data_IF_685835915828
#
_entry.id   IF_685835915828
#
_cell.length_a   1.000
_cell.length_b   1.000
_cell.length_c   1.000
_cell.angle_alpha   90.00
_cell.angle_beta   90.00
_cell.angle_gamma   90.00
#
_symmetry.space_group_name_H-M   'P 1'
#
loop_
_entity.id
_entity.type
_entity.pdbx_description
1 polymer ?
#
# COMPACT_ATOMS: atom_id res chain seq x y z
N UNK A 1 21.02 32.62 -0.44
CA UNK A 1 22.16 31.26 -0.69
C UNK A 1 21.03 30.24 -1.23
N UNK A 2 21.63 29.71 -2.17
CA UNK A 2 20.97 28.02 -2.31
C UNK A 2 20.11 27.11 -1.37
N UNK A 3 19.48 26.99 -1.22
CA UNK A 3 18.70 26.26 -0.10
C UNK A 3 19.15 24.75 0.10
N UNK A 4 19.84 24.42 1.31
CA UNK A 4 20.40 23.47 1.30
C UNK A 4 19.26 21.96 1.38
N UNK A 5 18.29 21.87 1.34
CA UNK A 5 17.50 21.03 1.13
C UNK A 5 17.08 20.84 -0.61
N UNK A 6 16.77 21.86 -1.02
CA UNK A 6 16.94 22.30 -2.49
C UNK A 6 17.72 21.71 -3.48
N UNK A 7 19.26 22.33 -2.81
CA UNK A 7 20.20 21.51 -3.61
C UNK A 7 20.73 20.22 -3.07
N UNK A 8 20.54 19.99 -1.86
CA UNK A 8 20.43 18.07 -2.02
C UNK A 8 19.63 17.59 -2.89
N UNK A 9 18.45 17.65 -3.68
CA UNK A 9 17.58 17.44 -4.52
C UNK A 9 18.50 17.46 -5.75
N UNK A 10 18.67 18.79 -5.81
CA UNK A 10 19.46 19.25 -7.35
C UNK A 10 21.49 17.98 -7.60
N UNK A 11 21.62 18.18 -6.06
CA UNK A 11 23.10 17.13 -6.41
C UNK A 11 22.98 15.73 -6.37
N UNK A 12 21.35 15.65 -6.18
CA UNK A 12 21.60 14.08 -6.06
C UNK A 12 21.94 13.27 -4.39
N UNK A 13 22.17 14.08 -3.41
CA UNK A 13 23.18 13.93 -2.54
C UNK A 13 22.38 13.55 -1.60
N UNK A 14 22.82 13.15 0.30
CA UNK A 14 22.24 12.74 1.33
C UNK A 14 21.74 14.69 2.07
N UNK A 15 20.46 14.49 2.65
CA UNK A 15 20.10 15.03 3.22
C UNK A 15 21.11 15.89 4.10
N UNK A 16 21.71 16.54 3.84
CA UNK A 16 22.42 17.37 4.99
C UNK A 16 22.54 17.94 6.44
N UNK A 17 21.68 17.02 6.94
CA UNK A 17 21.46 16.65 8.31
C UNK A 17 21.70 17.80 9.50
N UNK A 18 23.27 18.21 9.29
CA UNK A 18 24.14 19.01 10.15
C UNK A 18 24.21 20.47 9.84
N UNK A 19 23.64 20.80 9.03
CA UNK A 19 23.64 22.14 8.27
C UNK A 19 22.64 22.63 7.93
N UNK A 20 20.99 21.79 7.53
CA UNK A 20 20.07 22.79 7.45
C UNK A 20 19.24 22.75 8.39
N UNK A 21 18.29 23.80 8.52
CA UNK A 21 17.70 24.46 9.66
C UNK A 21 15.60 23.78 9.20
N UNK A 22 14.66 24.11 10.34
CA UNK A 22 14.01 23.80 9.98
C UNK A 22 12.94 24.92 8.75
N UNK A 23 13.76 26.25 8.84
CA UNK A 23 12.82 27.65 8.08
C UNK A 23 13.45 27.10 6.74
N UNK A 24 14.38 26.15 6.22
CA UNK A 24 15.23 25.48 5.45
C UNK A 24 13.71 24.98 4.43
N UNK A 25 12.62 24.24 5.75
CA UNK A 25 12.09 23.25 4.91
C UNK A 25 10.99 23.94 3.97
N UNK A 26 10.25 24.73 4.83
CA UNK A 26 9.08 25.61 3.75
C UNK A 26 9.43 25.59 2.22
N UNK A 27 10.57 26.42 2.24
CA UNK A 27 10.62 27.38 1.34
C UNK A 27 11.28 25.86 0.22
N UNK A 28 12.04 24.68 0.66
CA UNK A 28 12.74 23.64 -0.16
C UNK A 28 11.33 23.14 -1.18
N UNK A 29 10.20 23.10 0.07
CA UNK A 29 8.65 22.01 -0.61
C UNK A 29 8.16 22.86 -1.26
N UNK A 30 8.05 24.53 -0.89
CA UNK A 30 7.56 25.23 -2.50
C UNK A 30 8.55 25.70 -3.36
N UNK A 31 9.50 25.55 -3.26
CA UNK A 31 10.50 24.73 -4.80
C UNK A 31 9.97 23.78 -5.30
N UNK A 32 10.30 22.48 -5.15
CA UNK A 32 10.02 21.44 -5.34
C UNK A 32 8.26 21.57 -5.73
N UNK A 33 7.67 22.08 -5.30
CA UNK A 33 6.35 21.93 -5.89
C UNK A 33 6.02 23.04 -6.79
N UNK A 34 6.93 23.96 -7.27
CA UNK A 34 6.71 25.04 -8.01
C UNK A 34 7.62 24.30 -9.58
N UNK A 35 8.79 23.23 -9.22
CA UNK A 35 9.25 22.65 -10.11
C UNK A 35 8.56 21.71 -10.76
N UNK A 36 7.68 20.53 -10.25
CA UNK A 36 6.87 19.59 -10.04
C UNK A 36 6.31 20.42 -10.67
N UNK A 37 5.42 21.38 -10.66
CA UNK A 37 4.07 21.93 -11.05
C UNK A 37 4.57 22.28 -13.02
N UNK A 38 5.86 22.65 -12.66
CA UNK A 38 6.03 23.23 -14.06
C UNK A 38 6.39 22.14 -14.88
N UNK A 39 7.38 20.88 -14.79
CA UNK A 39 7.36 19.68 -14.97
C UNK A 39 6.30 19.15 -15.17
N UNK A 40 5.29 18.91 -14.67
CA UNK A 40 4.33 17.95 -14.89
C UNK A 40 3.44 18.49 -15.96
N UNK A 41 3.16 20.12 -16.02
CA UNK A 41 2.74 20.95 -17.46
C UNK A 41 3.53 20.62 -18.46
N UNK A 42 4.50 20.41 -18.31
CA UNK A 42 5.64 20.28 -19.62
C UNK A 42 5.62 18.90 -19.94
N UNK A 43 4.83 18.04 -18.86
CA UNK A 43 4.83 16.28 -19.43
C UNK A 43 3.98 16.04 -20.02
N UNK A 44 2.49 17.17 -19.26
CA UNK A 44 0.99 16.88 -20.03
C UNK A 44 1.45 17.54 -21.56
N UNK A 45 1.73 18.58 -21.78
CA UNK A 45 2.38 19.17 -23.22
C UNK A 45 2.80 17.79 -23.90
N UNK A 46 3.83 17.46 -23.68
CA UNK A 46 4.53 16.49 -24.22
C UNK A 46 4.06 15.54 -24.37
N UNK A 47 3.16 15.05 -23.83
CA UNK A 47 2.10 13.75 -23.59
C UNK A 47 0.86 14.30 -24.38
N UNK A 48 0.35 14.82 -24.59
CA UNK A 48 -0.63 15.62 -25.41
C UNK A 48 -0.07 15.59 -27.45
N UNK A 49 1.36 15.98 -27.27
CA UNK A 49 1.46 15.80 -28.99
C UNK A 49 2.25 15.03 -28.80
N UNK A 50 2.41 13.73 -28.25
CA UNK A 50 3.12 12.72 -28.12
C UNK A 50 2.28 11.61 -29.25
N UNK A 51 2.61 11.77 -30.33
CA UNK A 51 1.88 10.09 -31.10
C UNK A 51 2.42 8.65 -30.88
N UNK A 52 1.87 7.68 -31.50
CA UNK A 52 1.76 6.50 -30.82
C UNK A 52 3.30 5.86 -31.08
N UNK A 53 4.23 6.49 -32.06
CA UNK A 53 5.35 5.72 -32.08
C UNK A 53 6.16 6.01 -31.13
N UNK A 54 5.89 7.44 -30.28
CA UNK A 54 7.05 8.23 -29.28
C UNK A 54 6.77 7.88 -28.15
N UNK A 55 6.44 7.16 -27.77
CA UNK A 55 5.25 6.83 -26.38
C UNK A 55 5.59 5.70 -25.93
N UNK A 56 6.90 5.43 -24.65
CA UNK A 56 7.73 4.53 -24.40
C UNK A 56 7.83 4.18 -22.87
N UNK A 57 7.99 3.51 -22.17
CA UNK A 57 8.28 3.54 -20.29
C UNK A 57 8.92 4.68 -19.81
N UNK A 58 9.90 4.63 -20.64
CA UNK A 58 11.04 5.98 -20.71
C UNK A 58 10.39 7.37 -20.60
N UNK A 59 9.37 6.93 -21.59
CA UNK A 59 8.89 8.81 -21.86
C UNK A 59 7.62 9.32 -20.97
N UNK A 60 7.10 7.99 -20.18
CA UNK A 60 6.07 8.41 -19.14
C UNK A 60 6.24 8.28 -17.78
N UNK A 61 6.87 6.76 -17.63
CA UNK A 61 6.81 5.86 -15.93
C UNK A 61 8.38 6.52 -15.52
N UNK A 62 9.42 6.74 -16.13
CA UNK A 62 10.64 7.14 -15.82
C UNK A 62 10.63 8.91 -15.58
N UNK A 63 9.85 9.10 -16.33
CA UNK A 63 9.63 10.62 -16.24
C UNK A 63 8.57 11.02 -14.74
N UNK A 64 7.29 10.99 -14.69
CA UNK A 64 6.95 10.39 -13.63
C UNK A 64 7.71 10.22 -12.45
N UNK A 65 8.64 9.16 -12.61
CA UNK A 65 9.42 8.84 -11.12
C UNK A 65 10.18 9.99 -10.80
N UNK A 66 10.72 10.45 -12.04
CA UNK A 66 11.85 11.85 -12.00
C UNK A 66 11.13 13.04 -11.54
N UNK A 67 9.82 13.46 -11.91
CA UNK A 67 9.18 14.88 -11.45
C UNK A 67 8.76 14.26 -10.30
N UNK A 68 8.42 12.95 -9.62
CA UNK A 68 7.86 13.03 -8.42
C UNK A 68 8.66 12.90 -7.60
N UNK A 69 10.43 12.55 -7.78
CA UNK A 69 11.51 12.03 -6.95
C UNK A 69 11.88 13.31 -6.07
N UNK A 70 11.96 14.96 -6.14
CA UNK A 70 12.22 15.57 -5.16
C UNK A 70 11.36 16.09 -4.12
N UNK A 71 9.64 16.48 -4.24
CA UNK A 71 8.91 16.13 -3.83
C UNK A 71 8.87 15.44 -2.69
N UNK A 72 9.03 13.98 -3.11
CA UNK A 72 9.00 12.57 -2.38
C UNK A 72 10.01 12.80 -1.51
N UNK A 73 11.36 13.22 -2.28
CA UNK A 73 12.58 13.05 -0.90
C UNK A 73 12.45 14.12 0.03
N UNK A 74 11.90 15.17 -0.14
CA UNK A 74 11.96 16.27 0.88
C UNK A 74 10.47 16.49 1.73
N UNK A 75 9.71 15.24 1.48
CA UNK A 75 8.81 15.01 2.00
C UNK A 75 8.87 13.47 2.70
N UNK A 76 9.92 12.90 2.82
CA UNK A 76 10.40 11.50 3.49
C UNK A 76 11.89 12.30 4.64
N UNK A 77 11.96 13.14 4.02
CA UNK A 77 13.02 14.34 5.42
C UNK A 77 12.24 14.58 6.42
N UNK A 78 10.78 15.34 5.59
CA UNK A 78 9.74 15.85 6.70
C UNK A 78 9.70 15.00 7.50
N UNK A 79 8.99 14.20 7.29
CA UNK A 79 8.45 12.49 7.64
C UNK A 79 9.54 11.79 8.85
N UNK A 80 10.99 11.85 8.33
CA UNK A 80 11.74 11.54 8.79
C UNK A 80 11.89 12.28 10.50
N UNK A 81 12.33 13.76 9.76
CA UNK A 81 12.44 14.61 11.00
C UNK A 81 11.30 14.44 12.15
N UNK A 82 9.95 14.30 12.21
CA UNK A 82 9.31 14.05 13.03
C UNK A 82 9.08 13.00 13.58
N UNK A 83 9.81 11.81 12.64
CA UNK A 83 10.02 10.30 13.17
C UNK A 83 11.08 10.46 14.71
N UNK A 84 12.05 11.43 14.44
CA UNK A 84 13.40 10.99 15.08
C UNK A 84 13.71 12.47 15.70
N UNK A 85 13.39 13.47 15.39
CA UNK A 85 13.59 15.19 16.79
C UNK A 85 12.80 16.07 16.16
N UNK A 86 11.24 15.37 16.25
CA UNK A 86 9.97 16.33 16.44
C UNK A 86 10.42 17.72 17.35
N UNK A 87 10.18 18.53 16.98
CA UNK A 87 9.95 19.91 17.71
C UNK A 87 8.46 20.88 17.52
N UNK A 88 8.32 21.45 18.14
CA UNK A 88 7.16 22.66 17.49
C UNK A 88 7.07 23.38 16.46
N UNK A 89 8.55 23.79 16.24
CA UNK A 89 8.45 24.37 14.35
C UNK A 89 8.61 23.33 13.54
N UNK A 90 9.18 22.29 13.18
CA UNK A 90 8.94 21.28 12.46
C UNK A 90 7.90 21.03 12.20
N UNK A 91 6.57 20.53 13.16
CA UNK A 91 4.99 20.33 13.44
C UNK A 91 4.49 21.68 12.78
N UNK A 92 4.92 23.04 12.74
CA UNK A 92 4.85 24.44 12.10
C UNK A 92 4.74 24.27 10.67
N UNK A 93 5.94 23.82 10.76
CA UNK A 93 6.67 23.70 9.02
C UNK A 93 5.34 22.89 8.40
N UNK A 94 5.49 21.82 9.07
CA UNK A 94 4.43 20.46 8.60
C UNK A 94 2.87 20.85 7.80
N UNK A 95 2.44 21.59 9.62
CA UNK A 95 1.12 21.84 8.95
C UNK A 95 0.88 22.89 8.32
N UNK A 96 1.53 23.79 8.10
CA UNK A 96 1.47 24.90 6.75
C UNK A 96 1.92 24.50 5.17
N UNK A 97 3.20 23.24 5.22
CA UNK A 97 2.98 22.71 3.89
C UNK A 97 2.24 21.74 3.17
N UNK A 98 1.92 20.84 4.74
CA UNK A 98 1.06 19.29 4.04
C UNK A 98 -0.47 19.93 3.47
N UNK A 99 -1.16 20.71 2.91
CA UNK A 99 -2.16 21.34 2.38
C UNK A 99 -1.92 21.69 0.51
N UNK A 100 -0.12 21.80 0.56
CA UNK A 100 0.01 22.67 -0.77
C UNK A 100 0.54 20.81 -1.38
N UNK A 101 1.52 20.08 -0.65
CA UNK A 101 2.15 18.86 -1.14
C UNK A 101 0.52 17.97 -1.12
N UNK A 102 -0.77 18.02 -0.47
CA UNK A 102 -2.10 17.31 -0.73
C UNK A 102 -2.91 17.75 -2.24
N UNK A 103 -2.75 18.95 -1.79
CA UNK A 103 -3.37 19.29 -3.57
C UNK A 103 -2.69 19.22 -4.90
N UNK A 104 -1.00 19.26 -4.83
CA UNK A 104 -0.31 19.21 -6.24
C UNK A 104 -0.06 17.71 -6.24
N UNK A 105 -0.22 16.59 -5.00
CA UNK A 105 -0.68 14.94 -5.53
C UNK A 105 -1.95 14.53 -6.39
N UNK A 106 -3.07 15.71 -5.30
CA UNK A 106 -4.02 15.15 -6.22
C UNK A 106 -4.23 15.71 -7.31
N UNK A 107 -3.64 16.92 -7.85
CA UNK A 107 -3.69 17.57 -9.13
C UNK A 107 -2.50 16.63 -10.34
N UNK A 108 -2.03 15.70 -9.69
CA UNK A 108 -1.10 14.76 -10.84
C UNK A 108 -1.69 13.17 -11.04
N UNK A 109 -2.22 12.82 -9.80
CA UNK A 109 -3.27 11.91 -9.60
C UNK A 109 -4.67 11.97 -10.66
N UNK A 110 -5.17 12.88 -10.20
CA UNK A 110 -5.98 13.58 -11.48
C UNK A 110 -5.98 13.80 -12.70
N UNK A 111 -4.29 13.91 -13.36
CA UNK A 111 -3.99 14.01 -14.62
C UNK A 111 -4.61 13.09 -15.53
N UNK A 112 -5.57 13.44 -16.62
CA UNK A 112 -6.30 12.85 -17.63
C UNK A 112 -5.07 12.89 -18.84
N UNK A 113 -4.33 13.43 -18.80
CA UNK A 113 -3.34 13.10 -19.99
C UNK A 113 -2.57 12.44 -19.62
N UNK A 114 -1.95 12.72 -18.24
CA UNK A 114 -1.03 11.37 -17.78
C UNK A 114 -1.56 10.00 -17.73
N UNK A 115 -2.71 9.90 -17.14
CA UNK A 115 -3.61 8.60 -17.17
C UNK A 115 -3.97 8.19 -18.64
N UNK A 116 -4.47 9.15 -19.59
CA UNK A 116 -4.08 8.33 -20.86
C UNK A 116 -3.00 7.97 -21.48
N UNK A 117 -1.75 8.48 -21.43
CA UNK A 117 -0.79 8.10 -21.55
C UNK A 117 -0.11 6.87 -20.87
N UNK A 118 -0.15 6.69 -19.74
CA UNK A 118 -0.36 5.59 -18.65
C UNK A 118 -1.55 4.16 -19.76
N UNK A 119 -2.76 4.81 -20.43
CA UNK A 119 -3.07 3.51 -20.82
C UNK A 119 -3.12 3.49 -22.37
N UNK A 120 -2.75 3.61 -22.75
CA UNK A 120 -1.75 3.77 -23.93
C UNK A 120 -0.41 3.01 -23.95
N UNK A 121 0.56 3.10 -22.82
CA UNK A 121 1.66 2.49 -22.96
C UNK A 121 1.52 0.75 -22.69
N UNK A 122 0.50 1.27 -21.65
CA UNK A 122 -0.04 -0.48 -21.06
C UNK A 122 -0.97 -1.43 -22.26
N UNK A 123 -1.05 -0.78 -23.13
CA UNK A 123 -1.65 -1.97 -24.47
C UNK A 123 -0.83 -2.01 -25.40
N UNK A 124 0.53 -2.13 -24.52
CA UNK A 124 1.76 -2.62 -24.91
C UNK A 124 1.75 -4.25 -24.61
N UNK A 125 3.19 -4.83 -25.39
CA UNK A 125 2.89 -6.49 -25.08
C UNK A 125 4.41 -6.68 -23.75
N UNK A 126 4.85 -5.77 -23.18
CA UNK A 126 6.27 -6.08 -22.49
C UNK A 126 6.65 -5.62 -21.39
N UNK A 127 6.55 -5.87 -20.11
CA UNK A 127 5.66 -5.52 -19.15
C UNK A 127 6.31 -5.80 -17.84
N UNK A 128 7.00 -7.25 -17.07
CA UNK A 128 6.48 -7.32 -15.74
C UNK A 128 8.19 -8.12 -14.68
N UNK A 129 8.31 -7.85 -13.36
CA UNK A 129 9.39 -8.45 -12.46
C UNK A 129 9.32 -8.44 -11.16
N UNK A 130 9.81 -9.12 -10.05
CA UNK A 130 10.64 -9.15 -8.82
C UNK A 130 9.26 -8.55 -7.49
N UNK A 131 9.68 -8.40 -5.99
CA UNK A 131 10.64 -9.48 -5.37
C UNK A 131 10.01 -9.39 -3.72
N UNK A 132 10.88 -9.19 -2.71
CA UNK A 132 10.64 -9.95 -1.65
C UNK A 132 11.57 -9.37 -0.01
N UNK A 133 10.89 -9.14 1.16
CA UNK A 133 11.57 -8.07 2.22
C UNK A 133 11.91 -8.62 3.70
N UNK A 134 12.19 -9.93 4.12
CA UNK A 134 11.90 -10.28 5.49
C UNK A 134 12.37 -9.80 6.28
N UNK A 135 13.77 -9.38 6.13
CA UNK A 135 14.91 -8.87 7.21
C UNK A 135 14.91 -8.18 8.17
N UNK A 136 14.29 -7.09 8.07
CA UNK A 136 14.52 -5.83 8.46
C UNK A 136 14.04 -5.74 10.28
N UNK A 137 13.06 -6.68 10.64
CA UNK A 137 12.24 -6.39 11.80
C UNK A 137 12.96 -6.49 13.33
N UNK A 138 14.24 -7.42 13.51
CA UNK A 138 14.36 -7.43 14.98
C UNK A 138 15.51 -6.82 15.31
N UNK A 139 16.30 -5.73 14.40
CA UNK A 139 17.31 -5.30 14.90
C UNK A 139 17.07 -4.11 15.49
N UNK A 140 15.55 -3.27 15.53
CA UNK A 140 15.11 -2.43 15.89
C UNK A 140 14.77 -2.18 17.33
N UNK A 141 14.84 -3.52 17.71
CA UNK A 141 14.13 -3.33 19.48
C UNK A 141 15.19 -3.77 20.81
N UNK A 142 16.97 -3.31 19.73
CA UNK A 142 17.76 -3.46 20.68
C UNK A 142 18.66 -4.33 21.07
N UNK A 143 18.69 -5.58 20.29
CA UNK A 143 18.92 -7.13 20.66
C UNK A 143 20.04 -7.15 19.82
N UNK A 144 20.85 -5.92 19.48
CA UNK A 144 22.29 -6.48 19.12
C UNK A 144 22.97 -7.21 18.61
N UNK A 145 22.99 -8.58 19.47
CA UNK A 145 23.30 -9.51 19.17
C UNK A 145 22.57 -10.62 18.62
N UNK A 146 21.40 -10.50 18.48
CA UNK A 146 20.40 -10.85 17.71
C UNK A 146 20.91 -11.55 16.46
N UNK A 147 20.69 -12.92 16.20
CA UNK A 147 21.03 -13.73 14.41
C UNK A 147 19.41 -14.73 13.90
N UNK A 148 19.70 -14.64 13.19
CA UNK A 148 18.44 -16.22 12.74
C UNK A 148 18.93 -17.39 13.27
N UNK A 149 20.10 -17.21 14.10
CA UNK A 149 20.28 -18.66 14.53
C UNK A 149 20.54 -18.50 16.41
N UNK A 150 19.88 -17.50 16.98
CA UNK A 150 20.22 -16.92 18.19
C UNK A 150 19.24 -15.91 18.57
N UNK A 151 18.97 -15.99 19.03
CA UNK A 151 17.25 -15.17 19.32
C UNK A 151 17.54 -14.19 20.67
N UNK A 152 16.51 -13.20 21.03
CA UNK A 152 15.10 -13.75 20.36
C UNK A 152 15.03 -12.77 19.09
N UNK A 153 13.72 -13.15 19.22
CA UNK A 153 13.17 -12.96 17.42
C UNK A 153 11.68 -12.28 18.22
N UNK A 154 11.55 -11.24 17.14
CA UNK A 154 10.24 -10.58 16.84
C UNK A 154 9.27 -11.25 15.82
N UNK A 155 7.95 -11.15 15.91
CA UNK A 155 7.49 -11.69 15.06
C UNK A 155 6.55 -10.42 14.41
N UNK A 156 5.90 -10.12 13.21
CA UNK A 156 5.27 -8.66 12.94
C UNK A 156 4.01 -9.53 12.08
N UNK A 157 3.22 -9.46 12.11
CA UNK A 157 1.77 -9.42 11.81
C UNK A 157 1.91 -9.35 9.84
N UNK A 158 2.95 -8.67 9.11
CA UNK A 158 3.42 -8.81 7.88
C UNK A 158 3.38 -10.04 7.08
N UNK A 159 2.81 -10.07 5.54
CA UNK A 159 2.57 -11.11 5.25
C UNK A 159 3.98 -11.90 4.93
N UNK A 160 5.37 -11.49 4.98
CA UNK A 160 6.10 -11.94 5.10
C UNK A 160 6.83 -12.44 6.08
N UNK A 161 6.09 -12.25 7.32
CA UNK A 161 7.02 -12.99 8.57
C UNK A 161 5.27 -14.25 9.22
N UNK A 162 4.43 -13.35 8.91
CA UNK A 162 3.10 -13.96 9.68
C UNK A 162 3.13 -15.67 8.68
N UNK A 163 3.39 -15.29 7.31
CA UNK A 163 3.26 -16.80 6.65
C UNK A 163 4.21 -17.55 6.87
N UNK A 164 5.19 -17.19 6.82
CA UNK A 164 6.50 -18.48 6.87
C UNK A 164 5.94 -19.32 8.42
N UNK A 165 5.35 -18.32 9.59
CA UNK A 165 5.56 -18.93 10.40
C UNK A 165 4.05 -19.35 11.00
N UNK A 166 3.16 -19.26 9.80
CA UNK A 166 1.65 -19.93 9.65
C UNK A 166 2.00 -21.66 9.27
N UNK A 167 3.23 -21.25 8.05
CA UNK A 167 3.30 -22.86 7.35
C UNK A 167 4.66 -23.33 7.73
N UNK A 168 5.46 -23.16 8.39
CA UNK A 168 6.55 -23.83 9.48
C UNK A 168 6.88 -23.66 10.73
N UNK A 169 5.80 -22.99 11.60
CA UNK A 169 5.96 -23.34 12.92
C UNK A 169 5.29 -24.33 13.46
N UNK A 170 6.07 -25.55 13.85
CA UNK A 170 5.49 -26.34 14.86
C UNK A 170 5.28 -26.34 16.23
N UNK A 171 5.03 -25.29 16.72
CA UNK A 171 4.50 -25.00 17.85
C UNK A 171 3.20 -24.28 17.47
N UNK A 172 2.46 -25.29 17.69
CA UNK A 172 0.94 -24.68 17.78
C UNK A 172 0.32 -23.51 18.03
N UNK A 173 0.73 -23.40 19.42
CA UNK A 173 0.42 -22.18 20.26
C UNK A 173 0.71 -20.97 19.61
N UNK A 174 1.84 -20.59 19.51
CA UNK A 174 2.27 -19.59 18.61
C UNK A 174 1.96 -19.39 17.33
N UNK A 175 1.40 -20.21 16.44
CA UNK A 175 0.34 -20.67 15.56
C UNK A 175 -1.40 -19.74 15.72
N UNK A 176 -1.66 -19.78 16.76
CA UNK A 176 -2.54 -19.55 17.32
C UNK A 176 -2.16 -18.14 17.57
N UNK A 177 -1.84 -17.74 18.19
CA UNK A 177 -1.59 -16.51 18.65
C UNK A 177 -1.08 -15.48 17.54
N UNK A 178 -0.53 -15.59 16.82
CA UNK A 178 -0.28 -15.13 15.48
C UNK A 178 -2.00 -14.78 14.30
N UNK A 179 -1.85 -16.21 14.13
CA UNK A 179 -3.69 -16.31 13.67
C UNK A 179 -4.64 -15.36 14.55
N UNK A 180 -4.51 -15.44 15.89
CA UNK A 180 -6.02 -14.78 16.47
C UNK A 180 -5.46 -13.01 16.48
N UNK A 181 -4.11 -12.55 16.21
CA UNK A 181 -3.72 -11.30 16.10
C UNK A 181 -3.81 -10.85 14.99
N UNK A 182 -3.42 -11.77 13.93
CA UNK A 182 -3.92 -11.20 12.67
C UNK A 182 -5.49 -10.82 12.30
N UNK A 183 -6.29 -12.02 12.70
CA UNK A 183 -7.63 -11.36 11.89
C UNK A 183 -8.37 -10.47 12.85
N UNK A 184 -7.60 -9.91 13.65
CA UNK A 184 -8.28 -9.18 14.78
C UNK A 184 -7.06 -7.73 14.36
N UNK A 185 -6.45 -7.80 13.80
CA UNK A 185 -5.69 -5.97 13.67
C UNK A 185 -7.08 -5.06 13.09
N UNK A 186 -6.88 -4.28 13.93
CA UNK A 186 -7.84 -2.73 13.75
C UNK A 186 -9.20 -3.06 13.97
N UNK A 187 -9.43 -3.91 14.99
CA UNK A 187 -11.36 -4.30 15.26
C UNK A 187 -11.42 -4.15 16.77
N UNK A 188 -10.12 -3.52 17.86
CA UNK A 188 -9.90 -3.06 19.17
C UNK A 188 -9.47 -1.43 19.26
N UNK A 189 -9.96 -0.64 20.17
CA UNK A 189 -9.66 0.94 20.22
C UNK A 189 -7.66 0.90 20.42
N UNK A 190 -7.43 2.26 20.37
CA UNK A 190 -7.59 3.35 19.45
C UNK A 190 -8.25 2.79 18.22
N UNK A 191 -7.67 1.67 17.54
CA UNK A 191 -7.43 1.44 15.86
C UNK A 191 -8.79 0.80 15.34
N UNK A 192 -9.94 0.72 15.89
CA UNK A 192 -11.08 -0.05 15.74
C UNK A 192 -11.36 0.88 14.60
N UNK A 193 -11.63 -0.42 13.35
CA UNK A 193 -11.67 0.14 11.87
C UNK A 193 -13.56 0.16 12.02
N UNK A 194 -14.15 -0.80 13.02
CA UNK A 194 -15.39 -1.21 12.74
C UNK A 194 -16.62 -0.02 12.50
N UNK A 195 -16.31 0.78 13.26
CA UNK A 195 -17.13 2.22 13.09
C UNK A 195 -16.69 3.04 11.59
N UNK A 196 -15.67 2.90 11.57
CA UNK A 196 -15.66 3.34 10.29
C UNK A 196 -15.83 2.62 9.09
N UNK A 197 -16.40 1.00 8.96
CA UNK A 197 -16.92 0.36 7.89
C UNK A 197 -18.39 0.68 8.17
N UNK A 198 -18.58 0.66 9.38
CA UNK A 198 -20.45 1.08 9.24
C UNK A 198 -21.00 2.28 8.13
N UNK A 199 -19.73 3.58 8.89
CA UNK A 199 -19.97 4.45 8.23
C UNK A 199 -20.38 4.45 6.65
N UNK A 200 -19.17 4.37 6.50
CA UNK A 200 -18.85 4.13 4.72
C UNK A 200 -19.20 2.91 3.78
N UNK A 201 -20.82 1.99 5.02
CA UNK A 201 -21.37 1.51 3.93
C UNK A 201 -23.14 2.48 4.69
N UNK A 202 -23.36 2.90 5.55
CA UNK A 202 -24.04 4.02 5.12
C UNK A 202 -24.09 4.99 4.47
N UNK A 203 -22.95 5.35 4.26
CA UNK A 203 -22.99 7.00 3.15
C UNK A 203 -22.94 6.31 1.71
N UNK A 204 -22.16 4.63 1.24
CA UNK A 204 -22.46 4.11 -0.13
C UNK A 204 -23.78 4.08 -0.24
N UNK A 205 -24.97 3.86 0.85
CA UNK A 205 -26.28 3.07 0.57
C UNK A 205 -26.99 4.56 0.13
N UNK A 206 -26.66 5.87 0.96
CA UNK A 206 -27.33 7.25 0.69
C UNK A 206 -26.83 7.34 -0.58
N UNK A 207 -25.58 7.41 -0.91
CA UNK A 207 -24.97 7.28 -2.86
C UNK A 207 -26.07 7.29 -3.57
N UNK A 208 -26.01 5.78 -3.30
CA UNK A 208 -26.84 4.51 -4.51
C UNK A 208 -28.00 5.26 -4.26
N UNK A 209 -29.03 5.54 -3.39
CA UNK A 209 -30.65 6.29 -3.42
C UNK A 209 -30.49 7.51 -3.68
N UNK A 210 -29.53 8.55 -3.63
CA UNK A 210 -29.23 9.49 -4.39
C UNK A 210 -29.19 9.68 -6.11
N UNK A 211 -28.41 8.58 -6.26
CA UNK A 211 -28.34 8.19 -7.77
C UNK A 211 -29.66 7.82 -8.76
N UNK A 212 -30.66 7.13 -7.50
CA UNK A 212 -31.41 6.23 -8.17
C UNK A 212 -31.50 4.94 -8.46
N UNK A 213 -30.24 4.07 -7.95
CA UNK A 213 -30.63 2.89 -7.27
C UNK A 213 -31.23 2.29 -6.07
N UNK A 214 -31.07 0.63 -6.14
CA UNK A 214 -31.51 0.73 -4.69
C UNK A 214 -30.60 0.31 -3.76
N UNK A 215 -29.33 -0.37 -4.12
CA UNK A 215 -28.08 -0.58 -3.60
C UNK A 215 -26.81 -0.30 -3.88
N UNK A 216 -25.65 0.37 -3.43
CA UNK A 216 -24.47 0.38 -3.81
C UNK A 216 -23.78 -0.49 -4.82
N UNK A 217 -24.53 -1.87 -4.76
CA UNK A 217 -24.09 -2.48 -5.94
C UNK A 217 -24.51 -2.59 -7.30
N UNK A 218 -25.96 -2.01 -7.46
CA UNK A 218 -26.13 -1.57 -8.68
C UNK A 218 -25.41 -0.61 -9.27
N UNK A 219 -24.88 0.59 -8.17
CA UNK A 219 -24.98 2.07 -8.67
C UNK A 219 -22.79 1.40 -9.33
N UNK A 220 -22.28 0.31 -8.08
CA UNK A 220 -20.97 0.02 -8.84
C UNK A 220 -20.52 -0.85 -10.08
N UNK A 221 -22.02 -1.29 -10.49
CA UNK A 221 -21.94 -2.06 -11.36
C UNK A 221 -22.26 -1.17 -12.88
N UNK A 222 -22.63 0.04 -12.66
CA UNK A 222 -22.50 0.37 -14.15
C UNK A 222 -21.82 1.07 -14.90
N UNK A 223 -20.30 0.68 -14.87
CA UNK A 223 -19.05 0.92 -15.48
C UNK A 223 -18.45 -0.63 -15.52
N UNK A 224 -19.02 -1.51 -15.37
CA UNK A 224 -18.99 -2.75 -15.45
C UNK A 224 -19.44 -3.73 -15.89
N UNK A 225 -18.15 -4.67 -16.29
CA UNK A 225 -18.69 -5.81 -17.44
C UNK A 225 -20.29 -7.11 -17.18
N UNK A 226 -20.40 -6.74 -15.65
CA UNK A 226 -21.29 -7.93 -15.26
C UNK A 226 -22.39 -6.74 -15.34
N UNK A 227 -23.65 -7.63 -16.40
CA UNK A 227 -24.93 -6.77 -16.42
C UNK A 227 -25.79 -6.53 -15.17
N UNK A 228 -25.87 -7.41 -14.27
CA UNK A 228 -26.45 -7.23 -13.29
C UNK A 228 -25.89 -7.31 -11.66
N UNK A 229 -26.67 -7.34 -10.48
CA UNK A 229 -25.91 -8.13 -9.66
C UNK A 229 -26.34 -9.31 -9.49
N UNK A 230 -27.60 -10.08 -10.03
CA UNK A 230 -27.71 -11.69 -9.96
C UNK A 230 -27.03 -12.11 -10.77
N UNK A 231 -26.32 -11.44 -12.24
CA UNK A 231 -25.42 -12.86 -12.68
C UNK A 231 -24.18 -12.50 -11.88
N UNK A 232 -23.83 -11.46 -11.12
CA UNK A 232 -22.57 -11.58 -9.86
C UNK A 232 -22.85 -13.11 -9.17
N UNK A 233 -24.13 -12.84 -8.49
CA UNK A 233 -24.69 -13.81 -7.49
C UNK A 233 -24.79 -14.89 -7.99
N UNK A 234 -25.10 -15.58 -9.17
CA UNK A 234 -24.79 -16.36 -9.47
C UNK A 234 -23.76 -17.15 -10.32
N UNK A 235 -22.85 -16.15 -10.81
CA UNK A 235 -21.50 -16.41 -11.05
C UNK A 235 -20.77 -17.42 -9.63
N UNK A 236 -20.91 -16.55 -8.57
CA UNK A 236 -20.16 -16.82 -6.85
C UNK A 236 -21.01 -18.02 -6.55
N UNK A 237 -21.87 -17.93 -7.07
CA UNK A 237 -22.70 -19.53 -6.55
C UNK A 237 -22.43 -20.60 -7.36
N UNK A 238 -22.35 -20.74 -8.63
CA UNK A 238 -21.71 -21.75 -9.44
C UNK A 238 -20.91 -22.18 -9.12
N UNK A 239 -19.54 -21.17 -8.75
CA UNK A 239 -18.36 -21.03 -8.56
C UNK A 239 -18.23 -21.88 -6.99
N UNK A 240 -18.88 -21.54 -5.86
CA UNK A 240 -18.90 -22.11 -4.55
C UNK A 240 -19.59 -23.37 -4.49
N UNK A 241 -20.08 -24.20 -5.60
CA UNK A 241 -21.02 -25.18 -5.65
C UNK A 241 -20.26 -26.26 -6.13
N UNK A 242 -19.52 -26.05 -7.44
CA UNK A 242 -18.26 -27.15 -7.41
C UNK A 242 -16.95 -26.99 -6.57
N UNK A 243 -16.95 -25.73 -6.33
CA UNK A 243 -15.35 -25.51 -5.14
C UNK A 243 -15.70 -26.51 -3.82
N UNK A 244 -17.12 -26.35 -3.13
CA UNK A 244 -17.62 -26.48 -1.80
C UNK A 244 -17.06 -28.20 -2.00
N UNK A 245 -18.12 -28.62 -2.59
CA UNK A 245 -17.12 -30.69 -2.26
C UNK A 245 -15.45 -30.92 -2.30
N UNK A 246 -14.89 -29.87 -3.30
CA UNK A 246 -13.52 -30.23 -3.87
C UNK A 246 -12.94 -29.72 -2.30
N UNK A 247 -12.97 -28.66 -1.87
CA UNK A 247 -12.54 -28.00 -0.49
C UNK A 247 -12.74 -28.49 1.08
N UNK A 248 -13.75 -29.28 0.90
CA UNK A 248 -14.00 -30.13 1.93
C UNK A 248 -13.39 -31.89 2.30
N UNK A 249 -13.08 -32.22 0.54
CA UNK A 249 -12.20 -33.20 0.28
C UNK A 249 -10.59 -33.17 0.47
N UNK A 250 -10.56 -31.99 0.30
CA UNK A 250 -8.88 -31.08 0.91
C UNK A 250 -8.99 -31.13 2.49
N UNK A 251 -9.89 -30.35 2.77
CA UNK A 251 -9.74 -30.41 4.27
C UNK A 251 -9.85 -32.13 4.87
N UNK A 252 -10.50 -33.03 4.48
CA UNK A 252 -10.64 -34.11 5.27
C UNK A 252 -9.43 -35.12 4.98
N UNK A 253 -8.55 -34.99 3.68
CA UNK A 253 -7.30 -35.12 3.23
C UNK A 253 -6.28 -34.62 4.46
N UNK A 254 -6.40 -33.24 4.83
CA UNK A 254 -5.30 -32.60 5.25
C UNK A 254 -5.61 -32.88 6.98
N UNK A 255 -6.66 -33.15 7.03
CA UNK A 255 -7.33 -33.66 8.78
C UNK A 255 -7.00 -35.26 9.00
N UNK A 256 -6.62 -36.27 7.64
CA UNK A 256 -6.13 -37.09 7.88
C UNK A 256 -4.50 -37.14 7.76
N UNK A 257 -3.99 -36.60 7.17
CA UNK A 257 -2.39 -36.43 6.69
C UNK A 257 -1.93 -35.89 8.59
N UNK A 258 -2.27 -34.83 8.99
CA UNK A 258 -2.70 -34.35 10.43
C UNK A 258 -2.52 -35.08 11.60
N UNK A 259 -3.67 -36.08 11.48
CA UNK A 259 -4.01 -36.95 12.00
C UNK A 259 -2.95 -38.97 12.45
N UNK A 260 -2.44 -38.93 10.88
CA UNK A 260 -1.45 -39.67 10.72
C UNK A 260 -0.03 -39.45 11.72
N UNK A 261 0.19 -37.66 11.64
CA UNK A 261 1.15 -37.23 11.97
C UNK A 261 1.25 -36.97 13.91
N UNK A 262 0.12 -36.92 14.38
CA UNK A 262 0.49 -37.17 15.73
C UNK A 262 -0.92 -35.97 15.63
N UNK A 263 -1.06 -35.13 15.19
CA UNK A 263 -1.88 -34.47 15.75
C UNK A 263 -3.42 -35.06 16.30
N UNK A 264 -3.87 -34.96 17.27
CA UNK A 264 -5.02 -35.26 18.54
C UNK A 264 -6.70 -34.16 18.07
N UNK A 265 -6.58 -33.14 17.89
CA UNK A 265 -7.48 -32.50 17.32
C UNK A 265 -8.39 -32.15 16.12
N UNK A 266 -9.54 -31.62 16.45
CA UNK A 266 -9.91 -30.98 14.50
C UNK A 266 -8.85 -29.84 14.63
N UNK A 267 -8.79 -29.72 13.05
CA UNK A 267 -8.08 -28.45 12.63
C UNK A 267 -8.14 -27.71 12.65
N UNK A 268 -7.76 -26.29 13.73
CA UNK A 268 -8.39 -24.96 13.40
C UNK A 268 -7.58 -24.42 12.41
N UNK A 269 -8.28 -22.84 12.24
CA UNK A 269 -7.46 -22.46 10.74
C UNK A 269 -6.32 -21.38 11.50
N UNK A 270 -5.74 -21.79 12.41
CA UNK A 270 -4.49 -21.53 12.84
C UNK A 270 -3.15 -23.27 12.47
N UNK A 271 -3.61 -24.25 11.92
CA UNK A 271 -3.08 -25.26 11.76
C UNK A 271 -3.46 -25.89 10.12
N UNK A 272 -4.32 -24.67 9.90
CA UNK A 272 -5.07 -25.56 7.90
C UNK A 272 -3.44 -25.24 7.03
N UNK A 273 -2.75 -24.19 7.44
CA UNK A 273 -1.68 -24.05 6.70
C UNK A 273 -0.20 -24.69 6.92
N UNK A 274 -0.32 -25.33 8.25
CA UNK A 274 1.34 -25.79 8.67
C UNK A 274 0.88 -27.91 8.10
N UNK A 275 -0.15 -28.25 7.90
CA UNK A 275 -0.32 -29.63 7.36
C UNK A 275 -0.60 -29.37 5.82
#
# INVERSE_FOLDING_TARGET
MVNPLTRCMEDYCLPPYATFHTDDIVPAVRTALAEYALDLNALEDDLMDAGESNLCWESVMDRLEIIDDPLRRISMILEHLRSVVDSPDLRAADAEIQPEILAMNNRRDQSDVVFQAMQRLRSRADFNTAFTPEQQNAVADGHKEATAATGPWKLSLEYPVYMPVMKQCSHRHTREILFRAFVTTASTPPFDNSPIVQEMLELRQARAQLLGFQTYAELSLQDKMAPSVEVVEDMLNDLRDKCLPLSKAELDEVEAFANAHGHISRLEHWDTAYW
#
